data_IF_000163315572
#
_entry.id   IF_000163315572
#
_cell.length_a   1.000
_cell.length_b   1.000
_cell.length_c   1.000
_cell.angle_alpha   90.00
_cell.angle_beta   90.00
_cell.angle_gamma   90.00
#
_symmetry.space_group_name_H-M   'P 1'
#
loop_
_entity.id
_entity.type
_entity.pdbx_description
1 polymer ?
#
# COMPACT_ATOMS: atom_id res chain seq x y z
N UNK A 1 -7.92 7.53 1.81
CA UNK A 1 -8.45 8.74 2.71
C UNK A 1 -9.95 7.50 2.58
N UNK A 2 -11.18 8.34 3.49
CA UNK A 2 -12.19 8.23 3.94
C UNK A 2 -12.96 9.81 4.12
N UNK A 3 -14.34 9.34 3.51
CA UNK A 3 -15.21 10.33 4.33
C UNK A 3 -15.67 9.83 5.73
N UNK A 4 -15.32 10.43 6.33
CA UNK A 4 -15.70 10.55 8.49
C UNK A 4 -17.01 10.95 8.22
N UNK A 5 -17.88 11.78 7.85
CA UNK A 5 -19.28 12.25 7.58
C UNK A 5 -19.91 10.95 6.96
N UNK A 6 -19.76 10.04 6.39
CA UNK A 6 -20.54 9.56 6.17
C UNK A 6 -21.36 8.43 7.22
N UNK A 7 -22.41 8.22 7.18
CA UNK A 7 -23.20 7.90 8.51
C UNK A 7 -22.73 6.18 8.71
N UNK A 8 -22.50 5.36 8.37
CA UNK A 8 -22.11 4.47 8.59
C UNK A 8 -21.05 4.30 9.03
N UNK A 9 -19.95 5.14 9.18
CA UNK A 9 -18.95 5.25 10.70
C UNK A 9 -19.44 5.96 11.64
N UNK A 10 -20.80 6.19 11.97
CA UNK A 10 -21.15 6.93 13.53
C UNK A 10 -22.15 5.66 13.76
N UNK A 11 -22.67 6.01 15.13
CA UNK A 11 -23.21 5.49 16.17
C UNK A 11 -24.72 5.76 15.78
N UNK A 12 -25.75 5.38 16.56
CA UNK A 12 -26.95 5.11 16.91
C UNK A 12 -27.34 7.29 16.75
N UNK A 13 -26.61 7.69 17.68
CA UNK A 13 -26.69 8.76 18.12
C UNK A 13 -25.94 9.92 17.64
N UNK A 14 -25.32 10.07 16.45
CA UNK A 14 -24.68 10.39 15.73
C UNK A 14 -22.95 10.99 16.06
N UNK A 15 -22.74 10.34 17.07
CA UNK A 15 -20.95 10.56 17.25
C UNK A 15 -20.33 9.13 16.40
N UNK A 16 -19.07 9.79 15.99
CA UNK A 16 -18.25 8.94 15.22
C UNK A 16 -17.32 8.01 16.01
N UNK A 17 -17.52 6.85 15.29
CA UNK A 17 -16.99 5.22 15.39
C UNK A 17 -15.24 5.14 15.39
N UNK A 18 -14.80 6.38 14.53
CA UNK A 18 -13.41 6.86 14.57
C UNK A 18 -12.61 7.09 15.52
N UNK A 19 -12.22 6.66 16.41
CA UNK A 19 -10.80 6.76 17.13
C UNK A 19 -9.98 7.99 17.29
N UNK A 20 -9.63 7.18 15.69
CA UNK A 20 -8.02 8.47 15.37
C UNK A 20 -8.15 8.18 14.02
N UNK A 21 -7.86 9.50 12.87
CA UNK A 21 -8.01 9.63 11.93
C UNK A 21 -6.36 10.29 11.22
N UNK A 22 -5.05 9.94 10.63
CA UNK A 22 -4.10 10.20 10.61
C UNK A 22 -4.30 11.10 8.96
N UNK A 23 -4.39 12.17 8.69
CA UNK A 23 -4.10 12.38 7.31
C UNK A 23 -2.67 12.96 6.57
N UNK A 24 -2.10 12.26 6.30
CA UNK A 24 -0.86 12.52 6.16
C UNK A 24 -0.47 13.90 5.27
N UNK A 25 -1.56 14.13 3.98
CA UNK A 25 -1.60 14.57 3.31
C UNK A 25 -1.74 16.36 3.61
N UNK A 26 -1.86 16.97 4.69
CA UNK A 26 -2.62 17.72 5.50
C UNK A 26 -1.70 17.89 6.59
N UNK A 27 -1.28 19.49 6.45
CA UNK A 27 0.25 19.98 7.41
C UNK A 27 -0.28 21.03 8.13
N UNK A 28 -1.35 21.14 8.24
CA UNK A 28 -1.98 22.82 8.72
C UNK A 28 -2.69 21.90 10.47
N UNK A 29 -2.73 20.82 10.96
CA UNK A 29 -3.09 20.53 12.04
C UNK A 29 -2.11 20.33 12.57
N UNK A 30 -1.77 19.23 13.92
CA UNK A 30 -1.24 18.74 15.03
C UNK A 30 -0.67 17.24 14.01
N UNK A 31 0.34 16.81 13.73
CA UNK A 31 0.88 15.64 13.74
C UNK A 31 0.85 14.40 15.21
N UNK A 32 0.63 13.46 14.86
CA UNK A 32 0.61 12.19 16.06
C UNK A 32 1.82 12.15 16.40
N UNK A 33 1.61 11.99 18.13
CA UNK A 33 3.05 12.22 19.06
C UNK A 33 4.39 11.78 18.46
N UNK A 34 4.64 10.73 17.79
CA UNK A 34 5.53 9.81 17.57
C UNK A 34 5.88 10.29 16.09
N UNK A 35 5.29 11.39 15.15
CA UNK A 35 5.60 11.70 14.10
C UNK A 35 5.71 13.52 13.74
N UNK A 36 6.37 13.66 12.64
CA UNK A 36 6.52 15.47 12.21
C UNK A 36 6.46 15.76 10.87
N UNK A 37 4.73 14.90 10.45
CA UNK A 37 4.03 15.53 9.76
C UNK A 37 2.42 14.99 9.47
N UNK A 38 2.05 15.23 8.74
CA UNK A 38 0.63 14.86 8.24
C UNK A 38 -0.27 15.62 9.41
N UNK A 39 -1.42 15.90 9.32
CA UNK A 39 -2.47 15.93 10.66
C UNK A 39 -3.57 15.04 11.18
N UNK A 40 -3.57 14.81 12.52
CA UNK A 40 -3.81 14.12 13.37
C UNK A 40 -5.70 14.64 13.98
N UNK A 41 -6.71 14.03 13.97
CA UNK A 41 -8.20 14.08 14.36
C UNK A 41 -8.46 12.93 15.38
N UNK A 42 -8.85 13.49 16.32
CA UNK A 42 -9.33 12.68 17.23
C UNK A 42 -10.57 13.07 17.43
N UNK A 43 -11.60 11.78 18.16
CA UNK A 43 -12.76 11.35 18.13
C UNK A 43 -13.77 12.59 18.44
N UNK A 44 -13.06 13.84 19.45
CA UNK A 44 -13.61 14.40 19.72
C UNK A 44 -13.70 16.04 18.89
N UNK A 45 -12.87 15.99 18.10
CA UNK A 45 -12.53 16.82 17.02
C UNK A 45 -13.35 16.39 15.96
N UNK A 46 -13.53 15.18 15.89
CA UNK A 46 -14.46 14.42 14.25
C UNK A 46 -15.54 14.95 14.74
N UNK A 47 -16.12 15.02 16.15
CA UNK A 47 -17.61 14.86 16.56
C UNK A 47 -17.87 15.99 16.59
N UNK A 48 -17.04 16.82 17.05
CA UNK A 48 -17.34 18.82 17.04
C UNK A 48 -17.47 18.95 14.94
N UNK A 49 -16.70 18.13 14.18
CA UNK A 49 -17.06 18.62 12.54
C UNK A 49 -18.66 18.73 12.15
N UNK A 50 -18.66 16.79 12.82
CA UNK A 50 -20.17 16.02 12.52
C UNK A 50 -21.11 16.97 12.76
N UNK A 51 -21.12 17.78 13.69
CA UNK A 51 -21.99 18.70 14.59
C UNK A 51 -21.97 20.03 13.93
N UNK A 52 -21.20 20.79 13.17
CA UNK A 52 -21.07 21.67 12.24
C UNK A 52 -21.83 21.93 11.09
N UNK A 53 -22.09 22.40 10.90
CA UNK A 53 -22.80 23.40 9.53
C UNK A 53 -21.68 23.22 8.47
N UNK A 54 -20.23 23.39 8.96
CA UNK A 54 -19.19 22.68 7.08
C UNK A 54 -18.01 22.15 8.41
N UNK A 55 -18.26 21.00 8.28
CA UNK A 55 -17.35 19.57 8.78
C UNK A 55 -16.15 20.09 8.45
N UNK A 56 -15.94 20.29 6.74
CA UNK A 56 -14.64 20.57 6.42
C UNK A 56 -13.80 22.02 7.11
N UNK A 57 -14.24 22.72 7.71
CA UNK A 57 -13.74 23.85 8.26
C UNK A 57 -12.92 23.60 9.18
N UNK A 58 -13.46 22.50 10.00
CA UNK A 58 -12.68 21.65 11.46
C UNK A 58 -11.94 20.44 10.75
N UNK A 59 -12.54 19.44 10.14
CA UNK A 59 -11.35 18.48 9.56
C UNK A 59 -11.50 18.20 8.23
N UNK A 60 -10.30 19.26 7.44
CA UNK A 60 -10.55 19.42 6.08
C UNK A 60 -10.16 17.97 5.39
N UNK A 61 -9.97 16.85 5.68
CA UNK A 61 -9.54 15.26 5.12
C UNK A 61 -11.23 15.30 4.54
N UNK A 62 -10.47 14.14 3.26
CA UNK A 62 -11.57 13.98 1.86
C UNK A 62 -11.21 12.49 1.28
N UNK A 63 -12.42 12.28 0.89
CA UNK A 63 -12.13 11.08 0.18
C UNK A 63 -12.24 11.01 -1.12
N UNK A 64 -11.11 11.57 -2.03
CA UNK A 64 -11.67 11.98 -3.44
C UNK A 64 -11.56 10.71 -4.74
N UNK A 65 -10.96 9.47 -4.23
CA UNK A 65 -11.15 8.12 -5.10
C UNK A 65 -11.98 7.48 -4.17
N UNK A 66 -12.45 7.32 -3.30
CA UNK A 66 -13.74 6.60 -2.49
C UNK A 66 -13.25 5.27 -2.23
N UNK A 67 -12.41 4.44 -2.34
CA UNK A 67 -11.98 3.71 -2.49
C UNK A 67 -11.33 3.02 -0.41
N UNK A 68 -10.90 3.96 0.31
CA UNK A 68 -11.25 3.77 1.62
C UNK A 68 -12.60 3.81 2.38
N UNK A 69 -12.91 4.93 1.74
CA UNK A 69 -14.67 4.81 2.31
C UNK A 69 -15.41 3.62 2.05
N UNK A 70 -15.19 3.15 0.83
CA UNK A 70 -15.64 1.36 0.21
C UNK A 70 -15.26 0.49 1.00
N UNK A 71 -13.74 0.54 1.32
CA UNK A 71 -13.09 -0.80 1.85
C UNK A 71 -13.65 -0.64 3.47
N UNK A 72 -13.38 0.53 3.86
CA UNK A 72 -13.53 0.84 5.39
C UNK A 72 -15.37 0.21 5.58
N UNK A 73 -16.14 0.98 5.13
CA UNK A 73 -17.60 0.35 4.83
C UNK A 73 -17.79 -1.36 4.71
N UNK A 74 -17.10 -2.09 3.93
CA UNK A 74 -17.43 -3.20 3.77
C UNK A 74 -16.64 -4.21 5.51
N UNK A 75 -15.52 -3.27 5.79
CA UNK A 75 -14.93 -3.82 6.78
C UNK A 75 -15.90 -3.66 8.15
N UNK A 76 -16.39 -2.56 8.58
CA UNK A 76 -16.55 -2.14 9.65
C UNK A 76 -18.36 -1.17 9.38
N UNK A 77 -18.85 -1.25 8.20
CA UNK A 77 -19.90 0.14 8.54
C UNK A 77 -21.17 -0.57 8.82
N UNK A 78 -22.01 0.58 9.69
CA UNK A 78 -23.11 0.36 9.84
C UNK A 78 -24.16 -0.84 9.34
N UNK A 79 -25.09 -0.91 10.19
CA UNK A 79 -26.43 -1.15 8.79
C UNK A 79 -27.22 -0.22 8.36
N UNK A 80 -27.06 -0.38 7.18
CA UNK A 80 -28.22 0.66 6.28
C UNK A 80 -29.10 -0.08 5.92
N UNK A 81 -30.31 0.03 5.94
CA UNK A 81 -31.74 -0.49 6.14
C UNK A 81 -32.15 -0.21 4.20
N UNK A 82 -31.72 1.18 4.19
CA UNK A 82 -32.41 1.49 2.67
C UNK A 82 -31.83 0.12 1.30
N UNK A 83 -30.24 0.15 1.66
CA UNK A 83 -29.49 -0.49 0.66
C UNK A 83 -29.15 -1.64 1.05
N UNK A 84 -29.93 -2.52 2.38
CA UNK A 84 -29.76 -4.01 3.20
C UNK A 84 -28.12 -4.06 2.91
N UNK A 85 -27.08 -2.97 3.49
CA UNK A 85 -26.15 -3.52 3.60
C UNK A 85 -25.45 -3.63 5.04
N UNK A 86 -24.77 -3.92 5.05
CA UNK A 86 -23.96 -4.48 6.85
C UNK A 86 -22.48 -4.59 6.87
N UNK A 87 -21.44 -4.06 7.13
CA UNK A 87 -20.61 -4.79 7.03
C UNK A 87 -19.76 -5.45 7.99
N UNK A 88 -18.85 -6.23 8.02
CA UNK A 88 -18.29 -7.79 8.56
C UNK A 88 -18.51 -7.41 10.24
N UNK A 89 -17.81 -5.74 10.58
CA UNK A 89 -17.68 -6.03 12.20
C UNK A 89 -18.48 -4.65 12.23
N UNK A 90 -19.55 -4.34 12.45
CA UNK A 90 -20.75 -2.77 12.80
C UNK A 90 -20.51 -2.50 13.66
N UNK A 91 -19.84 -2.78 14.59
CA UNK A 91 -19.52 -2.51 16.13
C UNK A 91 -17.73 -2.24 15.90
N UNK A 92 -17.32 -1.84 15.42
CA UNK A 92 -15.74 -2.36 15.28
C UNK A 92 -15.17 -0.64 15.51
N UNK A 93 -14.56 -0.02 16.35
CA UNK A 93 -13.67 1.37 16.26
C UNK A 93 -12.96 1.21 14.75
N UNK A 94 -13.08 2.27 14.33
CA UNK A 94 -11.85 2.53 13.48
C UNK A 94 -10.64 3.40 14.00
N UNK A 95 -9.35 3.22 13.45
CA UNK A 95 -8.58 3.96 13.13
C UNK A 95 -8.23 4.33 11.81
N UNK A 96 -7.73 5.44 11.52
CA UNK A 96 -7.39 5.53 9.98
C UNK A 96 -6.11 6.53 9.60
N UNK A 97 -5.59 6.18 8.60
CA UNK A 97 -4.52 6.56 7.75
C UNK A 97 -4.85 6.85 6.45
N UNK A 98 -4.82 8.02 6.13
CA UNK A 98 -4.68 8.77 4.74
C UNK A 98 -3.55 8.79 4.30
N UNK A 99 -2.92 7.88 3.56
CA UNK A 99 -1.38 7.78 3.24
C UNK A 99 -1.29 8.83 2.23
N UNK A 100 -0.19 10.01 2.31
CA UNK A 100 0.34 10.87 1.00
C UNK A 100 0.96 10.21 0.09
N UNK A 101 1.00 10.62 -0.72
CA UNK A 101 1.55 9.71 -2.53
C UNK A 101 2.75 10.12 -2.25
N UNK A 102 3.40 8.96 -3.27
CA UNK A 102 4.85 8.79 -3.21
C UNK A 102 5.82 10.60 -3.64
N UNK A 103 7.09 10.67 -3.25
CA UNK A 103 7.54 11.59 -3.75
C UNK A 103 8.12 11.35 -5.20
N UNK A 104 7.89 12.76 -6.03
CA UNK A 104 8.60 12.70 -7.12
C UNK A 104 9.69 11.73 -7.35
N UNK A 105 10.62 12.06 -6.56
CA UNK A 105 11.85 11.88 -6.76
C UNK A 105 11.59 10.09 -7.12
N UNK A 106 11.20 9.76 -6.44
CA UNK A 106 11.09 7.76 -6.58
C UNK A 106 9.78 8.01 -7.58
N UNK A 107 8.91 8.80 -7.65
CA UNK A 107 8.33 8.68 -9.00
C UNK A 107 8.99 8.48 -10.29
N UNK A 108 9.95 9.37 -10.23
CA UNK A 108 10.77 9.34 -11.81
C UNK A 108 12.03 7.87 -11.65
N UNK A 109 12.08 7.55 -10.49
CA UNK A 109 13.22 6.52 -10.39
C UNK A 109 12.81 5.25 -10.91
N UNK A 110 11.36 5.20 -10.41
CA UNK A 110 10.77 3.64 -10.85
C UNK A 110 10.05 4.03 -12.11
N UNK A 111 9.87 5.14 -12.83
CA UNK A 111 9.26 5.53 -14.12
C UNK A 111 7.72 5.22 -13.94
N UNK A 112 7.09 5.68 -13.17
CA UNK A 112 5.95 5.53 -12.59
C UNK A 112 4.78 7.45 -13.28
N UNK A 113 4.14 6.47 -13.89
CA UNK A 113 3.23 7.77 -15.05
C UNK A 113 2.90 8.78 -14.19
N UNK A 114 2.75 9.71 -14.12
CA UNK A 114 2.04 10.84 -13.98
C UNK A 114 0.94 11.23 -12.90
N UNK A 115 -0.10 10.10 -14.22
CA UNK A 115 -1.44 9.94 -13.57
C UNK A 115 -1.48 8.64 -12.54
N UNK A 116 -0.34 8.12 -12.15
CA UNK A 116 -0.42 6.73 -11.44
C UNK A 116 -0.80 7.20 -9.76
N UNK A 117 -1.58 6.97 -9.28
CA UNK A 117 -1.73 6.76 -7.87
C UNK A 117 -0.64 5.61 -7.23
N UNK A 118 0.49 6.18 -6.19
CA UNK A 118 1.13 5.34 -5.78
C UNK A 118 1.85 5.32 -4.34
N UNK A 119 2.17 4.96 -3.27
CA UNK A 119 2.39 4.97 -2.24
C UNK A 119 4.08 4.83 -1.80
N UNK A 120 4.83 5.54 -0.83
CA UNK A 120 5.49 4.79 -0.25
C UNK A 120 6.00 3.61 0.83
N UNK A 121 6.94 3.11 1.28
CA UNK A 121 6.69 2.31 1.85
C UNK A 121 6.63 2.80 3.26
N UNK A 122 7.39 3.69 3.70
CA UNK A 122 8.34 4.15 4.45
C UNK A 122 6.84 4.87 5.65
N UNK A 123 5.87 5.43 4.27
CA UNK A 123 5.00 6.31 5.07
C UNK A 123 3.48 4.70 5.65
N UNK A 124 3.88 4.21 4.74
CA UNK A 124 2.87 2.38 4.78
C UNK A 124 3.55 2.46 6.22
N UNK A 125 4.60 2.40 6.82
CA UNK A 125 5.29 1.78 8.23
C UNK A 125 4.98 2.38 9.10
N UNK A 126 4.94 4.22 8.73
CA UNK A 126 4.93 4.48 9.99
C UNK A 126 2.90 4.98 10.20
N UNK A 127 2.35 4.63 9.61
CA UNK A 127 0.51 4.37 9.35
C UNK A 127 0.50 2.79 10.26
N UNK A 128 1.18 1.74 10.27
CA UNK A 128 1.09 0.55 10.62
C UNK A 128 1.27 0.80 12.43
N UNK A 129 2.32 2.15 12.41
CA UNK A 129 3.00 2.15 13.78
C UNK A 129 1.92 2.75 14.40
N UNK A 130 1.28 4.10 14.27
CA UNK A 130 0.13 4.78 13.94
C UNK A 130 -0.98 4.15 15.08
N UNK A 131 -1.27 3.41 13.96
CA UNK A 131 -2.59 2.46 14.35
C UNK A 131 -2.40 1.20 15.34
N UNK A 132 -0.85 1.14 15.93
CA UNK A 132 -0.83 0.20 16.45
C UNK A 132 -0.64 1.14 17.99
N UNK A 133 -0.21 1.98 17.68
CA UNK A 133 0.06 2.98 19.12
C UNK A 133 -1.74 3.44 19.45
N UNK A 134 -2.40 3.99 18.48
CA UNK A 134 -3.58 4.08 18.66
C UNK A 134 -4.51 2.70 19.91
N UNK A 135 -4.69 1.51 19.18
CA UNK A 135 -4.97 0.42 19.57
C UNK A 135 -4.77 0.01 21.21
N UNK A 136 -3.09 0.69 21.57
CA UNK A 136 -2.67 0.50 22.54
C UNK A 136 -3.24 0.90 23.65
N UNK A 137 -3.15 2.28 22.88
CA UNK A 137 -4.08 3.65 23.74
C UNK A 137 -5.41 3.26 24.50
N UNK A 138 -6.01 3.05 23.85
CA UNK A 138 -7.63 2.38 23.50
C UNK A 138 -7.88 1.07 24.55
N UNK A 139 -6.62 0.36 24.53
CA UNK A 139 -6.91 -1.00 24.88
C UNK A 139 -7.45 -2.25 24.40
N UNK A 140 -7.73 -2.00 23.10
CA UNK A 140 -8.47 -3.03 22.28
C UNK A 140 -7.74 -3.99 21.37
N UNK A 141 -8.01 -4.83 20.99
CA UNK A 141 -6.91 -6.17 19.99
C UNK A 141 -7.24 -5.13 18.51
N UNK A 142 -6.40 -5.01 17.80
CA UNK A 142 -6.06 -4.19 16.55
C UNK A 142 -6.52 -5.17 15.59
N UNK A 143 -6.70 -5.23 14.31
CA UNK A 143 -7.08 -5.96 12.61
C UNK A 143 -6.70 -4.93 11.85
N UNK A 144 -5.26 -4.89 11.62
CA UNK A 144 -4.55 -4.17 10.85
C UNK A 144 -5.44 -4.90 8.81
N UNK A 145 -5.77 -3.74 8.75
CA UNK A 145 -6.40 -4.46 6.70
C UNK A 145 -5.13 -3.32 6.26
N UNK A 146 -4.30 -3.77 4.89
CA UNK A 146 -4.12 -3.64 3.86
C UNK A 146 -4.53 -3.83 2.64
N UNK A 147 -5.10 -2.66 2.28
CA UNK A 147 -5.45 -2.98 0.85
C UNK A 147 -4.71 -2.22 -0.45
N UNK A 148 -3.83 -2.42 -0.19
CA UNK A 148 -2.78 -2.03 -1.27
C UNK A 148 -1.70 -3.19 -1.86
N UNK A 149 -1.02 -3.37 -2.56
CA UNK A 149 -0.34 -4.36 -3.42
C UNK A 149 0.68 -3.50 -4.01
N UNK A 150 2.16 -4.03 -4.48
CA UNK A 150 2.69 -4.51 -5.15
C UNK A 150 3.86 -5.34 -6.13
N UNK A 151 4.18 -4.79 -6.88
CA UNK A 151 4.89 -5.99 -7.90
C UNK A 151 6.23 -5.81 -7.55
N UNK A 152 7.16 -5.34 -6.65
CA UNK A 152 8.36 -5.49 -6.25
C UNK A 152 8.75 -6.28 -5.23
N UNK A 153 10.11 -6.21 -4.82
CA UNK A 153 10.78 -7.25 -4.20
C UNK A 153 10.08 -9.15 -4.43
N UNK A 154 11.10 -9.68 -3.31
CA UNK A 154 10.69 -11.61 -4.10
C UNK A 154 9.97 -12.08 -3.58
N UNK A 155 8.83 -11.91 -3.49
CA UNK A 155 7.39 -12.53 -3.17
C UNK A 155 7.94 -13.37 -2.09
N UNK A 156 8.67 -13.41 -1.16
CA UNK A 156 8.89 -14.45 -0.11
C UNK A 156 8.82 -14.14 1.25
N UNK A 157 8.46 -12.77 0.90
CA UNK A 157 7.77 -12.53 2.70
C UNK A 157 8.89 -11.85 3.27
N UNK A 158 10.40 -10.99 2.36
CA UNK A 158 11.25 -11.18 3.39
C UNK A 158 11.34 -9.52 3.36
N UNK A 159 10.92 -8.44 2.52
CA UNK A 159 10.62 -7.46 2.06
C UNK A 159 10.60 -6.96 3.65
N UNK A 160 11.06 -5.53 3.62
CA UNK A 160 11.05 -4.65 5.43
C UNK A 160 9.69 -4.74 6.08
N UNK A 161 8.62 -4.26 5.31
CA UNK A 161 7.13 -4.39 5.30
C UNK A 161 6.62 -5.87 5.33
N UNK A 162 6.84 -7.14 4.84
CA UNK A 162 6.82 -7.90 5.03
C UNK A 162 6.86 -8.55 6.75
N UNK A 163 8.20 -8.18 6.82
CA UNK A 163 9.00 -8.46 8.29
C UNK A 163 7.91 -7.58 9.28
N UNK A 164 7.35 -6.36 9.02
CA UNK A 164 6.95 -5.49 10.40
C UNK A 164 6.06 -6.02 10.37
N UNK A 165 5.42 -6.52 9.35
CA UNK A 165 3.80 -7.20 9.33
C UNK A 165 3.93 -8.82 9.98
N UNK A 166 4.89 -9.13 9.89
CA UNK A 166 4.90 -10.45 10.49
C UNK A 166 5.12 -9.99 12.37
N UNK A 167 5.70 -9.63 12.41
CA UNK A 167 5.88 -8.52 13.96
C UNK A 167 4.87 -8.35 14.60
N UNK A 168 3.60 -7.67 13.94
CA UNK A 168 2.70 -7.56 14.19
C UNK A 168 1.46 -8.30 14.52
N UNK A 169 1.50 -9.25 13.55
CA UNK A 169 1.07 -10.84 13.86
C UNK A 169 1.19 -11.40 14.65
N UNK A 170 2.70 -11.37 15.50
CA UNK A 170 3.22 -12.20 16.04
C UNK A 170 2.39 -11.77 17.62
N UNK A 171 1.79 -10.39 17.90
CA UNK A 171 1.50 -10.08 18.86
C UNK A 171 0.37 -10.59 19.01
N UNK A 172 0.56 -10.33 20.79
CA UNK A 172 -1.43 -11.04 21.13
C UNK A 172 -2.05 -10.23 20.60
N UNK A 173 -3.36 -9.90 20.57
CA UNK A 173 -4.12 -8.97 20.26
C UNK A 173 -4.10 -8.42 19.00
N UNK A 174 -3.59 -9.16 17.96
CA UNK A 174 -3.15 -8.39 16.62
C UNK A 174 -3.35 -8.87 15.72
N UNK A 175 -3.57 -8.76 14.87
CA UNK A 175 -3.92 -9.78 13.00
C UNK A 175 -3.70 -8.72 12.27
N UNK A 176 -3.40 -9.31 10.95
CA UNK A 176 -2.92 -8.56 9.92
C UNK A 176 -3.79 -9.16 8.74
N UNK A 177 -4.41 -8.20 7.87
CA UNK A 177 -5.05 -9.05 6.60
C UNK A 177 -4.49 -8.10 5.71
N UNK A 178 -4.26 -8.58 4.23
CA UNK A 178 -3.73 -8.24 3.66
C UNK A 178 -4.12 -8.61 1.93
N UNK A 179 -4.74 -7.51 0.96
CA UNK A 179 -5.24 -7.99 -0.20
C UNK A 179 -4.61 -8.65 -1.17
N UNK A 180 -4.98 -9.32 -2.02
CA UNK A 180 -4.19 -10.25 -2.66
C UNK A 180 -3.86 -9.26 -4.45
N UNK A 181 -4.40 -8.16 -4.22
CA UNK A 181 -4.69 -7.43 -5.82
C UNK A 181 -5.45 -7.92 -6.94
N UNK A 182 -5.41 -7.15 -7.41
CA UNK A 182 -6.15 -7.31 -8.74
C UNK A 182 -5.46 -7.74 -9.71
N UNK A 183 -4.55 -8.26 -9.68
CA UNK A 183 -3.76 -8.23 -11.28
C UNK A 183 -3.33 -9.81 -11.93
N UNK A 184 -4.56 -10.29 -11.14
CA UNK A 184 -4.20 -12.09 -11.44
C UNK A 184 -4.14 -11.96 -13.30
N UNK A 185 -3.98 -11.49 -14.13
CA UNK A 185 -4.91 -11.33 -15.53
C UNK A 185 -3.39 -10.50 -16.37
N UNK A 186 -2.94 -9.49 -15.43
CA UNK A 186 -1.61 -8.45 -15.88
C UNK A 186 -0.67 -8.75 -16.71
N UNK A 187 -0.14 -10.11 -15.86
CA UNK A 187 0.79 -11.03 -16.23
C UNK A 187 2.19 -10.49 -15.64
N UNK A 188 2.15 -9.54 -14.46
CA UNK A 188 3.51 -8.44 -13.97
C UNK A 188 4.41 -10.10 -12.98
N UNK A 189 4.16 -10.75 -12.70
CA UNK A 189 5.17 -12.08 -12.58
C UNK A 189 5.38 -12.69 -13.24
N UNK A 190 6.31 -13.64 -13.17
CA UNK A 190 6.99 -14.54 -13.89
C UNK A 190 8.22 -15.38 -13.09
N UNK A 191 7.62 -16.35 -12.77
CA UNK A 191 8.24 -17.55 -11.77
C UNK A 191 8.85 -18.97 -12.54
N UNK A 192 10.17 -18.91 -12.32
CA UNK A 192 10.34 -20.47 -12.93
C UNK A 192 11.38 -20.90 -11.75
N UNK A 193 11.27 -22.83 -11.98
CA UNK A 193 12.48 -23.03 -11.64
C UNK A 193 13.11 -23.92 -11.99
N UNK A 194 14.24 -23.37 -11.92
CA UNK A 194 15.91 -23.95 -12.86
C UNK A 194 16.20 -25.47 -11.79
N UNK A 195 16.28 -26.60 -12.82
CA UNK A 195 16.69 -27.39 -11.82
C UNK A 195 18.09 -28.01 -12.39
N UNK A 196 18.93 -28.73 -11.65
CA UNK A 196 20.37 -28.86 -11.99
C UNK A 196 20.85 -29.48 -13.44
N UNK A 197 19.68 -30.74 -14.09
CA UNK A 197 19.69 -30.82 -15.13
C UNK A 197 19.30 -29.93 -16.43
N UNK A 198 19.29 -28.63 -16.35
CA UNK A 198 18.66 -27.89 -17.16
C UNK A 198 19.95 -27.33 -18.03
N UNK A 199 20.05 -27.27 -19.34
CA UNK A 199 21.29 -27.58 -20.11
C UNK A 199 20.97 -26.04 -21.25
N UNK A 200 20.00 -25.63 -21.14
CA UNK A 200 19.07 -24.51 -21.63
C UNK A 200 18.91 -23.21 -21.11
N UNK A 201 19.22 -22.07 -21.54
CA UNK A 201 18.70 -21.16 -20.62
C UNK A 201 16.96 -20.99 -20.67
N UNK A 202 16.89 -20.17 -19.42
CA UNK A 202 15.58 -19.72 -18.98
C UNK A 202 14.94 -18.76 -20.01
N UNK A 203 13.94 -18.00 -20.43
CA UNK A 203 13.56 -17.04 -21.18
C UNK A 203 12.22 -16.29 -20.88
N UNK A 204 12.59 -15.16 -20.22
CA UNK A 204 11.59 -14.14 -19.91
C UNK A 204 10.81 -13.31 -21.15
N UNK A 205 9.81 -13.41 -21.32
CA UNK A 205 9.38 -12.34 -22.55
C UNK A 205 8.80 -10.98 -21.88
N UNK A 206 9.35 -9.98 -21.85
CA UNK A 206 8.43 -8.91 -21.13
C UNK A 206 8.07 -8.06 -22.46
N UNK A 207 6.71 -7.70 -22.10
CA UNK A 207 6.22 -6.86 -23.48
C UNK A 207 5.73 -5.84 -22.76
N UNK A 208 6.24 -4.51 -22.70
CA UNK A 208 6.37 -3.36 -22.79
C UNK A 208 5.08 -2.78 -23.41
N UNK A 209 4.01 -1.98 -22.23
CA UNK A 209 2.84 -1.25 -23.00
C UNK A 209 2.87 0.17 -24.31
N UNK A 210 1.97 -0.01 -24.79
CA UNK A 210 2.15 0.89 -25.78
C UNK A 210 2.06 2.29 -24.96
N UNK A 211 3.20 3.59 -25.13
CA UNK A 211 3.13 4.60 -24.83
C UNK A 211 4.18 4.81 -23.71
N UNK A 212 4.48 3.60 -22.94
CA UNK A 212 5.26 3.60 -21.85
C UNK A 212 6.90 3.84 -22.37
N UNK A 213 7.15 4.62 -21.68
CA UNK A 213 8.98 5.40 -21.79
C UNK A 213 10.09 4.44 -21.46
N UNK A 214 9.62 3.53 -20.29
CA UNK A 214 10.64 2.81 -19.69
C UNK A 214 9.57 2.04 -18.15
N UNK A 215 10.78 1.03 -17.97
CA UNK A 215 10.07 -0.14 -16.78
C UNK A 215 11.20 -0.38 -15.84
N UNK A 216 10.86 -0.60 -14.76
CA UNK A 216 11.94 -1.57 -13.92
C UNK A 216 11.73 -2.98 -13.93
N UNK A 217 12.20 -3.80 -14.12
CA UNK A 217 12.20 -5.28 -13.86
C UNK A 217 13.30 -6.17 -12.34
N UNK A 218 12.61 -6.55 -11.87
CA UNK A 218 13.59 -7.24 -10.57
C UNK A 218 13.58 -8.70 -10.62
N UNK A 219 14.68 -9.58 -10.79
CA UNK A 219 14.85 -10.72 -10.85
C UNK A 219 15.63 -11.26 -9.27
N UNK A 220 15.00 -11.83 -9.38
CA UNK A 220 15.35 -12.50 -7.91
C UNK A 220 15.33 -14.04 -8.18
N UNK A 221 16.27 -14.35 -6.92
CA UNK A 221 17.10 -15.86 -6.88
C UNK A 221 17.17 -16.00 -5.56
N UNK A 222 17.14 -17.65 -4.89
CA UNK A 222 17.40 -17.76 -4.19
C UNK A 222 19.00 -18.05 -4.19
N UNK A 223 19.55 -18.22 -3.04
CA UNK A 223 20.79 -18.29 -2.68
C UNK A 223 21.08 -19.57 -2.10
N UNK A 224 21.99 -20.43 -2.93
CA UNK A 224 23.44 -19.70 -3.15
C UNK A 224 23.28 -19.78 -5.05
N UNK A 225 22.01 -19.64 -5.24
CA UNK A 225 22.02 -19.55 -6.92
C UNK A 225 22.64 -18.44 -7.36
N UNK A 226 23.75 -18.62 -8.56
CA UNK A 226 24.65 -17.83 -9.44
C UNK A 226 23.98 -17.70 -10.68
N UNK A 227 23.12 -16.68 -11.07
CA UNK A 227 22.77 -16.64 -12.72
C UNK A 227 23.11 -15.37 -13.29
N UNK A 228 23.65 -15.73 -14.45
CA UNK A 228 24.17 -14.82 -15.58
C UNK A 228 22.49 -14.39 -16.54
N UNK A 229 23.06 -12.75 -17.04
CA UNK A 229 21.51 -12.62 -17.64
C UNK A 229 21.64 -12.35 -18.62
N UNK A 230 21.46 -12.57 -20.17
CA UNK A 230 21.32 -11.86 -21.74
C UNK A 230 20.36 -10.86 -21.35
N UNK A 231 19.85 -9.83 -21.83
CA UNK A 231 19.14 -8.64 -22.92
C UNK A 231 18.48 -9.24 -24.36
N UNK A 232 17.68 -9.31 -24.84
CA UNK A 232 17.41 -9.49 -26.28
C UNK A 232 16.34 -8.38 -26.63
N UNK A 233 17.00 -7.72 -27.50
CA UNK A 233 15.63 -6.59 -28.08
C UNK A 233 14.98 -7.27 -28.83
N UNK A 234 13.91 -6.66 -29.21
CA UNK A 234 12.95 -6.97 -30.41
C UNK A 234 13.31 -7.31 -31.72
N UNK A 235 14.68 -6.94 -31.47
CA UNK A 235 15.30 -7.07 -33.36
C UNK A 235 16.03 -8.45 -32.96
N UNK A 236 16.02 -9.01 -32.35
CA UNK A 236 17.13 -9.99 -31.86
C UNK A 236 18.64 -10.08 -31.41
N UNK A 237 18.38 -8.65 -31.39
CA UNK A 237 19.78 -7.97 -30.94
C UNK A 237 20.19 -8.31 -29.61
N UNK A 238 21.54 -8.83 -28.89
CA UNK A 238 21.75 -9.60 -27.34
C UNK A 238 23.03 -9.25 -27.44
N UNK A 239 23.12 -8.93 -25.48
CA UNK A 239 23.93 -8.17 -24.99
C UNK A 239 25.14 -9.54 -24.84
N UNK A 240 26.22 -9.02 -24.05
CA UNK A 240 26.78 -9.82 -23.54
C UNK A 240 26.54 -10.48 -22.12
N UNK A 241 26.90 -12.04 -22.16
CA UNK A 241 25.91 -12.33 -20.82
C UNK A 241 26.98 -11.64 -19.77
N UNK A 242 26.27 -11.09 -18.15
CA UNK A 242 26.35 -10.65 -17.51
C UNK A 242 26.12 -11.24 -16.19
N UNK A 243 27.44 -11.24 -15.29
CA UNK A 243 26.95 -12.16 -13.94
C UNK A 243 26.41 -11.69 -13.08
N UNK A 244 25.65 -11.89 -12.18
CA UNK A 244 25.02 -10.94 -11.25
C UNK A 244 26.02 -10.60 -10.34
N UNK A 245 26.40 -9.39 -9.70
CA UNK A 245 27.46 -9.10 -8.77
C UNK A 245 26.97 -7.81 -8.35
N UNK A 246 26.66 -7.80 -6.81
CA UNK A 246 26.32 -6.12 -5.99
C UNK A 246 27.40 -5.39 -5.84
N UNK A 247 26.54 -4.02 -6.51
CA UNK A 247 27.38 -2.99 -6.79
C UNK A 247 27.62 -2.62 -8.26
N UNK A 248 27.42 -3.81 -9.08
CA UNK A 248 27.94 -3.29 -10.43
C UNK A 248 26.98 -3.02 -11.17
N UNK A 249 27.08 -1.79 -11.90
CA UNK A 249 26.68 -1.09 -12.92
C UNK A 249 26.42 -1.87 -14.31
N UNK A 250 26.03 -2.05 -15.43
CA UNK A 250 25.93 -2.39 -16.91
C UNK A 250 25.21 -1.24 -17.76
N UNK A 251 25.38 -1.18 -18.29
CA UNK A 251 24.50 -0.12 -19.88
C UNK A 251 24.95 -0.69 -20.87
N UNK A 252 23.69 -0.55 -21.53
CA UNK A 252 23.69 -1.58 -23.02
C UNK A 252 22.63 -0.45 -23.47
N UNK A 253 22.51 -0.54 -24.85
CA UNK A 253 22.13 0.35 -25.96
C UNK A 253 21.96 -0.57 -27.47
N UNK A 254 20.60 -1.05 -27.39
CA UNK A 254 20.38 -1.57 -28.98
C UNK A 254 19.96 -0.78 -30.13
N UNK A 255 20.84 -0.96 -31.07
CA UNK A 255 20.37 -0.33 -32.39
C UNK A 255 18.96 -0.80 -32.94
N UNK A 256 18.02 0.22 -33.63
CA UNK A 256 17.28 -0.42 -34.28
C UNK A 256 17.20 -0.39 -35.45
#
# INVERSE_FOLDING_TARGET
>A
GIDYRNSVFQNIDGSTRIAGLWDQTIQTGNAPKAFDYGSEYREEMLNEALRSEDPLSIVPTTDTNGHGTYLASIAAGNADVNTQFLGAAPEAILGIVKLKEAKNYLRDFYLIREDAVCYQENDIMAGLKYLNDLAENEGLPLVLCIALGTNFGGHNGTTLLSRILDQYALQLNRSVVIGCGNEAAMRHHFSYTISEKMSQPVTAEIRVGSGINGFVAELWTKLPMVVTIVLISPSGERTRQVAFRQGYRYNFVFTF
#
